data_IF_850904002567
#
_entry.id   IF_850904002567
#
_cell.length_a   1.000
_cell.length_b   1.000
_cell.length_c   1.000
_cell.angle_alpha   90.00
_cell.angle_beta   90.00
_cell.angle_gamma   90.00
#
_symmetry.space_group_name_H-M   'P 1'
#
loop_
_entity.id
_entity.type
_entity.pdbx_description
1 polymer ?
#
# COMPACT_ATOMS: atom_id res chain seq x y z
N UNK A 1 -18.98 14.54 9.49
CA UNK A 1 -20.04 13.47 9.06
C UNK A 1 -19.39 12.25 8.66
N UNK A 2 -20.19 11.29 9.19
CA UNK A 2 -19.86 10.20 8.87
C UNK A 2 -20.01 9.12 7.90
N UNK A 3 -19.73 8.74 7.24
CA UNK A 3 -20.10 7.33 5.53
C UNK A 3 -19.41 6.19 6.06
N UNK A 4 -19.88 5.06 5.47
CA UNK A 4 -19.80 3.89 5.26
C UNK A 4 -19.20 4.19 3.62
N UNK A 5 -17.87 3.81 3.54
CA UNK A 5 -17.97 3.39 1.73
C UNK A 5 -17.35 1.81 1.84
N UNK A 6 -18.02 0.61 1.35
CA UNK A 6 -17.89 -0.73 1.38
C UNK A 6 -18.27 -1.40 -0.10
N UNK A 7 -17.97 -0.71 -0.86
CA UNK A 7 -17.94 -1.30 -2.83
C UNK A 7 -19.28 -1.97 -2.86
N UNK A 8 -20.44 -0.92 -2.70
CA UNK A 8 -21.88 -2.07 -3.16
C UNK A 8 -22.44 -1.03 -4.58
N UNK A 9 -22.99 -1.11 -4.97
CA UNK A 9 -23.81 -0.78 -6.31
C UNK A 9 -23.81 0.82 -6.34
N UNK A 10 -23.86 1.42 -4.95
CA UNK A 10 -24.56 2.65 -4.80
C UNK A 10 -23.41 3.80 -4.17
N UNK A 11 -22.38 2.69 -4.11
CA UNK A 11 -20.95 3.57 -3.41
C UNK A 11 -19.49 2.52 -3.43
N UNK A 12 -18.77 2.78 -3.76
CA UNK A 12 -17.42 2.53 -4.27
C UNK A 12 -16.49 3.33 -3.93
N UNK A 13 -15.26 2.82 -3.57
CA UNK A 13 -14.09 3.73 -2.67
C UNK A 13 -13.69 4.33 -4.39
N UNK A 14 -13.69 3.68 -5.56
CA UNK A 14 -13.21 4.43 -6.66
C UNK A 14 -13.92 5.32 -6.79
N UNK A 15 -14.90 5.46 -6.99
CA UNK A 15 -16.07 6.87 -7.17
C UNK A 15 -15.91 8.00 -6.35
N UNK A 16 -15.34 7.66 -4.98
CA UNK A 16 -15.28 8.98 -3.97
C UNK A 16 -14.12 9.23 -4.00
N UNK A 17 -12.60 8.07 -4.56
CA UNK A 17 -11.66 8.83 -4.77
C UNK A 17 -11.25 9.73 -5.87
N UNK A 18 -12.17 9.47 -6.92
CA UNK A 18 -12.38 10.12 -8.48
C UNK A 18 -13.37 11.55 -8.35
N UNK A 19 -14.05 11.60 -7.78
CA UNK A 19 -14.97 12.97 -7.03
C UNK A 19 -13.62 13.67 -6.08
N UNK A 20 -13.02 13.17 -5.33
CA UNK A 20 -12.08 13.87 -4.22
C UNK A 20 -11.29 14.45 -5.53
N UNK A 21 -10.34 13.75 -6.09
CA UNK A 21 -9.66 14.26 -6.93
C UNK A 21 -9.78 15.52 -7.51
N UNK A 22 -10.34 15.66 -8.09
CA UNK A 22 -11.40 16.31 -9.21
C UNK A 22 -12.04 18.23 -8.47
N UNK A 23 -12.13 17.85 -7.13
CA UNK A 23 -12.09 19.42 -6.12
C UNK A 23 -11.36 19.14 -5.36
N UNK A 24 -10.40 18.95 -4.44
CA UNK A 24 -9.75 18.86 -3.50
C UNK A 24 -8.23 20.22 -3.67
N UNK A 25 -7.79 20.96 -2.95
CA UNK A 25 -6.78 21.76 -3.18
C UNK A 25 -5.84 20.62 -2.92
N UNK A 26 -4.99 19.64 -1.84
CA UNK A 26 -4.48 18.69 -1.93
C UNK A 26 -4.88 17.46 -1.39
N UNK A 27 -3.92 16.36 -1.70
CA UNK A 27 -4.40 14.69 -1.25
C UNK A 27 -3.45 14.21 -0.76
N UNK A 28 -3.28 13.30 0.23
CA UNK A 28 -2.54 12.43 0.86
C UNK A 28 -2.66 11.18 1.22
N UNK A 29 -2.29 10.31 0.74
CA UNK A 29 -2.35 8.71 0.53
C UNK A 29 -1.28 8.22 1.13
N UNK A 30 -2.01 7.68 1.94
CA UNK A 30 -1.33 6.57 3.01
C UNK A 30 -1.38 5.60 2.88
N UNK A 31 -1.04 4.37 2.01
CA UNK A 31 -1.35 3.14 1.50
C UNK A 31 -0.36 2.26 1.34
N UNK A 32 -0.77 1.15 2.44
CA UNK A 32 0.73 0.20 2.28
C UNK A 32 0.82 -0.73 1.15
N UNK A 33 -0.36 -0.62 0.54
CA UNK A 33 -0.45 -1.50 -1.08
C UNK A 33 -0.83 -1.21 -2.13
N UNK A 34 0.12 -1.10 -3.32
CA UNK A 34 -0.10 0.20 -4.59
C UNK A 34 0.05 -0.89 -5.57
N UNK A 35 -0.84 -1.63 -6.40
CA UNK A 35 -0.62 -2.23 -7.34
C UNK A 35 -1.34 -1.27 -8.89
N UNK A 36 0.04 -1.37 -9.77
CA UNK A 36 -0.27 -1.02 -11.20
C UNK A 36 -1.50 -0.69 -11.84
N UNK A 37 -2.14 -1.80 -11.67
CA UNK A 37 -4.15 -1.88 -12.12
C UNK A 37 -4.98 -0.57 -10.85
N UNK A 38 -4.64 -0.45 -10.04
CA UNK A 38 -5.32 0.37 -9.19
C UNK A 38 -4.57 1.59 -9.65
N UNK A 39 -3.69 2.06 -9.48
CA UNK A 39 -2.90 3.34 -10.06
C UNK A 39 -4.20 3.83 -11.68
N UNK A 40 -4.45 2.63 -12.52
CA UNK A 40 -4.88 2.58 -13.98
C UNK A 40 -6.10 3.41 -14.08
N UNK A 41 -6.80 3.04 -12.97
CA UNK A 41 -8.36 3.27 -12.46
C UNK A 41 -8.35 4.84 -11.99
N UNK A 42 -7.15 5.38 -11.57
CA UNK A 42 -7.32 6.80 -11.01
C UNK A 42 -6.47 7.47 -12.15
N UNK A 43 -5.88 6.99 -13.59
CA UNK A 43 -4.79 7.66 -13.69
C UNK A 43 -5.50 9.11 -14.72
N UNK A 44 -6.66 8.75 -15.10
CA UNK A 44 -7.30 10.17 -15.76
C UNK A 44 -7.96 11.20 -14.75
N UNK A 45 -7.94 10.22 -13.16
CA UNK A 45 -8.32 12.06 -11.73
C UNK A 45 -7.06 12.35 -11.85
N UNK A 46 -5.76 11.91 -12.22
CA UNK A 46 -4.50 12.08 -11.57
C UNK A 46 -3.77 13.06 -12.45
N UNK A 47 -4.26 12.93 -13.65
CA UNK A 47 -4.09 13.45 -15.10
C UNK A 47 -4.69 15.07 -14.77
N UNK A 48 -6.24 15.15 -14.10
CA UNK A 48 -6.87 16.27 -13.96
C UNK A 48 -6.29 17.07 -13.24
N UNK A 49 -6.45 15.84 -12.09
CA UNK A 49 -5.61 16.74 -10.42
C UNK A 49 -4.15 17.64 -11.07
N UNK A 50 -3.15 17.16 -11.69
CA UNK A 50 -2.03 17.83 -11.56
C UNK A 50 -2.88 18.62 -12.83
N UNK A 51 -3.09 18.56 -13.96
CA UNK A 51 -3.93 19.99 -14.83
C UNK A 51 -4.10 21.11 -14.02
N UNK A 52 -4.90 21.03 -12.75
CA UNK A 52 -5.23 21.92 -11.79
C UNK A 52 -4.03 22.75 -11.27
N UNK A 53 -2.82 21.75 -10.97
CA UNK A 53 -1.75 22.19 -9.87
C UNK A 53 -2.31 21.49 -8.76
N UNK A 54 -3.21 20.27 -8.36
CA UNK A 54 -3.33 20.14 -7.50
C UNK A 54 -2.07 18.95 -6.78
N UNK A 55 -1.65 19.54 -5.77
CA UNK A 55 -0.38 18.80 -5.07
C UNK A 55 -0.85 17.84 -4.02
N UNK A 56 -0.20 16.45 -4.35
CA UNK A 56 -0.38 15.12 -3.87
C UNK A 56 0.89 14.49 -2.95
N UNK A 57 0.79 13.59 -1.98
CA UNK A 57 1.87 13.23 -1.30
C UNK A 57 1.48 11.63 -1.38
N UNK A 58 2.46 10.88 -1.96
CA UNK A 58 1.74 9.54 -1.15
C UNK A 58 2.83 8.92 -0.69
N UNK A 59 2.17 7.99 0.21
CA UNK A 59 3.35 6.97 0.87
C UNK A 59 2.72 5.61 1.00
N UNK A 60 3.78 4.54 -0.01
CA UNK A 60 3.85 3.47 0.43
C UNK A 60 4.71 2.40 1.04
N UNK A 61 4.36 1.17 1.00
CA UNK A 61 5.30 0.16 1.45
C UNK A 61 5.89 -0.85 0.58
N UNK A 62 7.27 -1.39 0.83
CA UNK A 62 7.85 -2.34 -0.08
C UNK A 62 7.50 -4.17 0.64
N UNK A 63 6.12 -4.13 2.26
CA UNK A 63 6.55 -5.16 2.84
C UNK A 63 5.50 -6.25 1.65
N UNK A 64 6.61 -7.26 2.07
CA UNK A 64 6.06 -8.62 1.28
C UNK A 64 5.97 -8.52 0.09
N UNK A 65 6.38 -7.43 -0.88
CA UNK A 65 6.61 -7.13 -2.46
C UNK A 65 5.40 -6.86 -2.90
N UNK A 66 4.10 -6.64 -2.41
CA UNK A 66 2.40 -6.45 -2.78
C UNK A 66 2.70 -4.67 -3.53
N UNK A 67 3.29 -3.99 -2.85
CA UNK A 67 3.38 -2.72 -4.27
C UNK A 67 4.41 -3.09 -5.06
N UNK A 68 3.86 -3.09 -6.48
CA UNK A 68 3.89 -3.02 -7.80
C UNK A 68 5.01 -1.46 -8.02
N UNK A 69 6.11 -2.08 -8.46
CA UNK A 69 7.18 -1.09 -8.79
C UNK A 69 6.95 -0.11 -10.23
N UNK A 70 6.22 -0.88 -10.76
CA UNK A 70 5.59 -0.43 -12.05
C UNK A 70 4.31 0.96 -11.17
N UNK A 71 3.78 0.82 -10.41
CA UNK A 71 2.74 1.69 -9.93
C UNK A 71 3.46 3.00 -8.86
N UNK A 72 4.76 2.58 -8.12
CA UNK A 72 5.41 3.61 -7.98
C UNK A 72 5.90 4.33 -8.93
N UNK A 73 6.42 4.06 -10.11
CA UNK A 73 7.21 4.98 -11.33
C UNK A 73 5.91 5.63 -11.81
N UNK A 74 5.05 5.14 -11.96
CA UNK A 74 4.03 6.07 -12.68
C UNK A 74 3.21 7.13 -11.68
N UNK A 75 3.25 6.79 -10.47
CA UNK A 75 2.81 7.77 -9.71
C UNK A 75 3.63 9.02 -9.66
N UNK A 76 5.46 8.50 -9.99
CA UNK A 76 6.38 9.33 -9.81
C UNK A 76 6.45 10.44 -11.44
N UNK A 77 5.73 10.30 -12.30
CA UNK A 77 5.70 10.71 -13.34
C UNK A 77 4.76 11.79 -13.23
N UNK A 78 4.04 12.04 -12.50
CA UNK A 78 2.85 13.54 -12.18
C UNK A 78 4.55 14.31 -11.64
N UNK A 79 4.15 15.42 -12.08
CA UNK A 79 4.97 16.86 -11.72
C UNK A 79 4.75 17.33 -10.26
N UNK A 80 3.63 17.00 -9.71
CA UNK A 80 2.63 18.01 -8.68
C UNK A 80 2.85 16.89 -8.15
N UNK A 81 3.33 15.44 -7.67
CA UNK A 81 2.79 14.49 -7.19
C UNK A 81 4.31 13.71 -6.45
N UNK A 82 4.28 14.39 -5.21
CA UNK A 82 5.48 13.27 -4.50
C UNK A 82 5.28 12.11 -3.79
N UNK A 83 6.50 11.56 -4.05
CA UNK A 83 6.14 9.59 -3.85
C UNK A 83 7.08 9.35 -2.73
N UNK A 84 7.15 8.61 -1.52
CA UNK A 84 8.06 8.66 -0.61
C UNK A 84 7.56 6.68 -0.35
N UNK A 85 8.32 6.00 -0.04
CA UNK A 85 8.38 4.32 0.39
C UNK A 85 8.71 4.32 1.46
N UNK A 86 7.91 4.03 2.93
CA UNK A 86 8.20 3.41 3.87
C UNK A 86 8.83 1.44 3.59
N UNK A 87 10.43 1.80 4.44
CA UNK A 87 10.76 0.48 4.93
C UNK A 87 10.56 0.21 5.94
N UNK A 88 9.56 -1.02 5.73
CA UNK A 88 9.16 -1.77 7.10
C UNK A 88 10.42 -2.52 7.91
N UNK A 89 10.83 -2.32 8.99
CA UNK A 89 11.78 -3.40 9.84
C UNK A 89 11.13 -4.36 10.32
N UNK A 90 12.16 -5.03 11.00
CA UNK A 90 11.44 -6.05 11.63
C UNK A 90 10.70 -6.16 12.95
N UNK A 91 10.72 -4.94 13.47
CA UNK A 91 10.31 -4.41 14.63
C UNK A 91 8.92 -3.49 14.18
N UNK A 92 8.73 -2.46 12.78
CA UNK A 92 7.79 -1.86 12.91
C UNK A 92 7.33 -2.19 11.09
N UNK A 93 6.18 -2.56 10.84
CA UNK A 93 5.28 -2.90 9.57
C UNK A 93 4.67 -1.71 9.32
N UNK A 94 4.14 -1.07 7.78
CA UNK A 94 3.55 -0.71 7.44
C UNK A 94 2.40 -1.16 6.60
N UNK A 95 1.31 -0.71 7.13
CA UNK A 95 -0.15 -1.03 6.54
C UNK A 95 -1.11 -0.14 6.72
N UNK A 96 -1.24 1.05 7.22
CA UNK A 96 -1.72 1.84 6.42
C UNK A 96 -3.23 1.59 5.53
N UNK A 97 -3.84 2.37 5.12
CA UNK A 97 -5.15 2.47 4.35
C UNK A 97 -5.82 4.07 4.84
N UNK A 98 -5.24 5.10 4.16
CA UNK A 98 -6.27 6.11 4.52
C UNK A 98 -5.46 7.22 3.00
N UNK A 99 -6.76 7.68 2.88
CA UNK A 99 -6.79 8.78 1.74
C UNK A 99 -7.86 9.59 2.58
N UNK A 100 -6.61 11.37 2.30
CA UNK A 100 -7.09 12.13 2.88
C UNK A 100 -6.76 13.36 2.22
N UNK A 101 -7.66 14.21 1.77
CA UNK A 101 -8.31 15.12 0.64
C UNK A 101 -8.49 16.63 1.97
N UNK A 102 -8.41 17.66 1.27
CA UNK A 102 -7.66 18.90 1.95
C UNK A 102 -8.26 19.98 0.77
N UNK A 103 -9.50 20.35 1.53
CA UNK A 103 -10.00 21.50 0.84
C UNK A 103 -10.14 22.51 1.84
N UNK A 104 -10.68 24.03 1.41
CA UNK A 104 -10.52 25.33 1.72
C UNK A 104 -11.04 25.31 3.32
N UNK A 105 -12.03 24.86 3.72
CA UNK A 105 -13.37 24.94 4.68
C UNK A 105 -13.14 23.55 5.62
N UNK A 106 -12.68 22.42 4.49
CA UNK A 106 -13.05 21.34 5.40
C UNK A 106 -12.01 20.11 4.75
N UNK A 107 -11.73 19.31 5.34
CA UNK A 107 -11.14 17.88 5.16
C UNK A 107 -11.78 16.49 5.04
N UNK A 108 -11.63 15.98 3.69
CA UNK A 108 -12.48 14.77 3.72
C UNK A 108 -11.00 13.51 4.17
N UNK A 109 -11.69 12.68 4.61
CA UNK A 109 -10.77 11.46 5.43
C UNK A 109 -11.27 9.94 5.27
N UNK A 110 -10.50 9.01 4.72
CA UNK A 110 -11.18 7.98 4.37
C UNK A 110 -10.37 6.76 5.03
N UNK A 111 -10.62 6.28 5.85
CA UNK A 111 -9.40 5.14 6.51
C UNK A 111 -10.83 3.93 6.27
N UNK A 112 -10.10 2.95 6.45
CA UNK A 112 -10.81 1.62 6.61
C UNK A 112 -9.14 0.36 5.68
N UNK A 113 -10.11 -0.50 5.41
CA UNK A 113 -9.33 -1.96 5.01
C UNK A 113 -8.69 -2.09 3.18
N UNK A 114 -9.50 -0.87 2.35
CA UNK A 114 -8.68 -0.48 1.19
C UNK A 114 -7.72 -0.68 0.70
N UNK A 115 -6.66 -0.99 0.29
CA UNK A 115 -5.40 -0.89 -0.42
C UNK A 115 -5.37 -0.15 -1.86
N UNK A 116 -4.82 0.70 -2.59
CA UNK A 116 -5.10 0.85 -4.17
C UNK A 116 -4.87 -0.08 -5.40
N UNK A 117 -5.51 -0.87 -5.01
CA UNK A 117 -5.62 -2.25 -5.82
C UNK A 117 -7.01 -2.32 -6.61
N UNK A 118 -7.30 -3.19 -8.07
CA UNK A 118 -7.92 -2.69 -8.49
C UNK A 118 -9.58 -3.17 -8.05
N UNK A 119 -9.52 -4.78 -6.99
CA UNK A 119 -10.25 -5.43 -6.83
C UNK A 119 -10.36 -4.57 -5.12
N UNK A 120 -9.67 -3.79 -4.43
CA UNK A 120 -10.10 -3.31 -3.28
C UNK A 120 -10.98 -1.71 -3.82
N UNK A 121 -10.42 -1.57 -4.84
CA UNK A 121 -11.39 0.16 -4.82
C UNK A 121 -12.50 -0.36 -5.88
N UNK A 122 -13.22 -1.64 -6.22
CA UNK A 122 -14.01 -1.78 -6.73
C UNK A 122 -15.16 -2.43 -6.32
N UNK A 123 -14.39 -3.79 -6.01
CA UNK A 123 -15.35 -5.07 -6.10
C UNK A 123 -15.10 -5.99 -4.98
N UNK A 124 -13.93 -5.65 -4.41
CA UNK A 124 -14.03 -6.56 -2.89
C UNK A 124 -14.98 -6.09 -2.05
N UNK A 125 -15.36 -6.64 -1.17
CA UNK A 125 -16.32 -6.43 0.42
C UNK A 125 -14.81 -5.99 1.26
N UNK A 126 -15.05 -4.58 1.38
CA UNK A 126 -13.97 -3.46 1.80
C UNK A 126 -14.77 -2.92 2.96
N UNK A 127 -13.94 -2.64 4.00
CA UNK A 127 -14.87 -1.52 4.91
C UNK A 127 -14.06 -0.15 5.49
N UNK A 128 -14.68 0.73 4.43
CA UNK A 128 -13.82 2.40 4.70
C UNK A 128 -14.87 3.23 5.47
N UNK A 129 -14.10 3.60 6.47
CA UNK A 129 -14.59 5.28 7.19
C UNK A 129 -14.81 6.67 6.27
N UNK A 130 -15.68 7.50 5.86
CA UNK A 130 -15.12 8.41 5.73
C UNK A 130 -15.89 9.34 6.77
N UNK A 131 -14.72 10.40 7.04
CA UNK A 131 -14.83 11.57 7.83
C UNK A 131 -15.09 12.82 7.23
N UNK A 132 -15.65 13.89 7.54
CA UNK A 132 -15.87 15.22 6.57
C UNK A 132 -15.58 15.98 7.97
N UNK A 133 -14.49 16.44 8.49
CA UNK A 133 -13.99 17.07 9.30
C UNK A 133 -14.09 18.82 8.92
N UNK A 134 -14.98 19.77 9.03
CA UNK A 134 -14.62 21.07 8.98
C UNK A 134 -12.99 21.55 9.76
N UNK A 135 -12.30 22.60 9.35
CA UNK A 135 -11.45 23.32 10.08
C UNK A 135 -11.95 24.41 10.47
N UNK A 136 -12.42 24.17 11.43
CA UNK A 136 -12.61 24.68 12.81
C UNK A 136 -11.98 24.36 14.05
N UNK A 137 -12.49 25.36 15.00
CA UNK A 137 -11.88 24.86 16.39
C UNK A 137 -12.50 23.48 16.65
N UNK A 138 -13.87 23.35 16.51
CA UNK A 138 -14.45 21.64 16.96
C UNK A 138 -13.05 20.40 16.14
N UNK A 139 -12.32 20.79 15.40
CA UNK A 139 -11.79 19.88 15.23
C UNK A 139 -10.32 19.53 14.96
N UNK A 140 -10.18 20.71 15.75
CA UNK A 140 -8.66 21.05 15.59
C UNK A 140 -7.76 20.10 16.15
N UNK A 141 -8.20 19.82 17.11
CA UNK A 141 -7.16 18.43 17.68
C UNK A 141 -7.38 17.07 17.15
N UNK A 142 -7.93 17.28 16.25
CA UNK A 142 -7.87 15.47 14.82
C UNK A 142 -7.51 16.52 13.83
N UNK A 143 -7.26 16.89 13.47
CA UNK A 143 -6.96 17.66 12.19
C UNK A 143 -5.23 17.73 12.54
N UNK A 144 -5.23 18.58 13.75
CA UNK A 144 -3.48 18.78 13.83
C UNK A 144 -2.70 17.22 13.80
N UNK A 145 -3.57 16.27 14.98
CA UNK A 145 -3.15 14.90 15.49
C UNK A 145 -3.00 14.36 13.60
N UNK A 146 -4.11 14.41 12.83
CA UNK A 146 -3.78 13.45 11.69
C UNK A 146 -3.29 13.97 10.57
N UNK A 147 -2.62 15.17 10.61
CA UNK A 147 -1.38 15.95 9.86
C UNK A 147 0.02 15.66 10.19
N UNK A 148 -0.20 15.56 11.34
CA UNK A 148 1.37 15.47 12.60
C UNK A 148 1.76 13.72 12.52
N UNK A 149 0.61 13.15 12.12
CA UNK A 149 0.68 11.74 11.99
C UNK A 149 1.38 10.83 10.34
N UNK A 150 0.53 11.78 9.78
CA UNK A 150 0.83 11.74 8.41
C UNK A 150 2.51 12.19 7.91
N UNK A 151 2.83 13.81 8.58
CA UNK A 151 4.58 13.78 8.64
C UNK A 151 5.19 13.14 8.85
N UNK A 152 5.00 12.06 10.20
CA UNK A 152 5.95 11.18 10.97
C UNK A 152 6.05 10.82 10.06
N UNK A 153 5.09 9.63 9.78
CA UNK A 153 5.60 8.39 8.68
C UNK A 153 6.02 9.25 7.50
N UNK A 154 5.53 10.51 7.09
CA UNK A 154 6.73 11.11 5.78
C UNK A 154 7.80 11.03 5.78
N UNK A 155 8.61 11.68 6.94
CA UNK A 155 9.61 12.15 7.59
C UNK A 155 10.71 11.05 7.60
N UNK A 156 9.72 9.66 8.28
CA UNK A 156 11.05 8.48 8.25
C UNK A 156 10.01 7.74 6.64
N UNK A 157 9.68 8.47 5.88
CA UNK A 157 10.06 7.50 4.43
C UNK A 157 10.86 8.29 3.59
N UNK A 158 11.45 6.93 2.78
CA UNK A 158 12.39 7.47 1.40
C UNK A 158 11.66 8.40 0.50
N UNK A 159 12.81 8.88 -0.19
CA UNK A 159 12.44 9.28 -1.24
C UNK A 159 12.61 8.52 -2.55
N UNK A 160 11.48 8.59 -3.65
CA UNK A 160 11.47 7.24 -4.24
C UNK A 160 12.51 8.23 -5.74
N UNK A 161 13.76 7.60 -5.53
CA UNK A 161 14.94 7.81 -6.57
C UNK A 161 14.82 7.47 -7.60
N UNK A 162 15.90 7.33 -8.84
CA UNK A 162 15.47 6.47 -9.70
C UNK A 162 16.30 5.17 -9.36
N UNK A 163 17.53 5.23 -8.54
CA UNK A 163 18.32 4.21 -7.77
C UNK A 163 17.46 3.48 -7.36
N UNK A 164 16.49 3.85 -5.99
CA UNK A 164 15.76 2.97 -5.65
C UNK A 164 14.72 2.51 -6.01
N UNK A 165 14.36 2.64 -7.67
CA UNK A 165 13.31 2.16 -8.17
C UNK A 165 14.07 1.03 -9.29
N UNK A 166 15.06 1.14 -9.47
CA UNK A 166 15.68 0.33 -10.41
C UNK A 166 16.00 -0.94 -9.25
N UNK A 167 16.55 -0.82 -8.20
CA UNK A 167 17.02 -1.55 -7.33
C UNK A 167 15.56 -2.73 -6.76
N UNK A 168 14.94 -1.99 -6.38
CA UNK A 168 13.19 -2.32 -5.85
C UNK A 168 12.92 -3.09 -7.27
N UNK A 169 12.77 -2.50 -8.26
CA UNK A 169 12.04 -3.54 -9.60
C UNK A 169 13.07 -4.43 -10.17
N UNK A 170 14.05 -4.98 -9.89
CA UNK A 170 15.06 -5.91 -9.56
C UNK A 170 14.53 -7.30 -8.74
N UNK A 171 15.11 -6.64 -7.43
CA UNK A 171 14.60 -7.56 -5.92
C UNK A 171 12.85 -7.62 -6.60
N UNK A 172 11.82 -7.41 -6.79
CA UNK A 172 10.56 -7.28 -6.97
C UNK A 172 10.59 -8.68 -7.89
N UNK A 173 11.45 -8.31 -8.96
CA UNK A 173 11.31 -9.59 -10.24
C UNK A 173 12.12 -10.81 -9.28
N UNK A 174 13.50 -10.64 -8.86
CA UNK A 174 13.65 -11.94 -8.04
C UNK A 174 12.98 -12.52 -7.31
N UNK A 175 12.00 -11.79 -6.27
CA UNK A 175 11.50 -12.81 -5.68
C UNK A 175 10.10 -13.42 -6.52
N UNK A 176 9.93 -13.11 -7.29
CA UNK A 176 8.49 -13.58 -8.07
C UNK A 176 9.07 -14.67 -8.89
N UNK A 177 10.20 -14.83 -9.41
CA UNK A 177 10.79 -15.65 -10.14
C UNK A 177 11.46 -17.07 -9.19
N UNK A 178 11.83 -16.55 -8.09
CA UNK A 178 12.13 -17.51 -6.53
C UNK A 178 10.55 -17.94 -6.16
N UNK A 179 9.42 -17.42 -6.46
CA UNK A 179 8.26 -18.44 -6.25
C UNK A 179 8.03 -19.08 -7.02
N UNK A 180 8.47 -18.67 -8.30
CA UNK A 180 8.31 -20.15 -9.40
C UNK A 180 8.81 -21.08 -9.81
N UNK A 181 10.17 -20.88 -9.36
CA UNK A 181 11.62 -21.46 -9.73
C UNK A 181 12.00 -21.90 -8.23
N UNK A 182 11.76 -23.03 -7.74
CA UNK A 182 12.86 -23.46 -6.53
C UNK A 182 13.84 -24.05 -6.86
N UNK A 183 15.27 -23.00 -7.18
CA UNK A 183 16.68 -23.13 -7.05
C UNK A 183 16.99 -22.67 -5.90
N UNK A 184 17.53 -23.56 -4.95
CA UNK A 184 18.59 -23.39 -3.46
C UNK A 184 19.82 -22.75 -4.45
N UNK A 185 20.04 -21.30 -3.79
CA UNK A 185 21.25 -20.79 -4.11
C UNK A 185 21.99 -19.61 -4.05
N UNK A 186 21.14 -18.61 -4.75
CA UNK A 186 21.45 -17.03 -5.12
C UNK A 186 21.32 -16.46 -3.76
N UNK A 187 22.45 -15.74 -2.96
CA UNK A 187 22.33 -15.25 -2.01
C UNK A 187 21.63 -13.94 -2.63
N UNK A 188 20.84 -13.22 -2.27
CA UNK A 188 19.88 -12.03 -2.63
C UNK A 188 20.58 -10.71 -1.59
N UNK A 189 21.29 -11.27 -0.18
CA UNK A 189 21.84 -10.07 0.50
C UNK A 189 22.81 -9.17 -0.12
N UNK A 190 23.17 -9.38 -1.00
CA UNK A 190 24.50 -8.82 -2.02
C UNK A 190 24.34 -7.53 -2.91
N UNK A 191 22.77 -7.58 -3.05
CA UNK A 191 22.39 -6.33 -4.38
C UNK A 191 21.45 -5.50 -3.77
N UNK A 192 20.85 -5.58 -2.76
CA UNK A 192 20.03 -4.19 -2.29
C UNK A 192 20.57 -3.77 -1.05
N UNK A 193 21.15 -2.16 -1.42
CA UNK A 193 21.90 -1.45 -0.53
C UNK A 193 20.53 -0.98 0.16
N UNK A 194 18.90 -0.86 0.37
CA UNK A 194 18.05 -0.39 1.37
C UNK A 194 17.67 -2.28 1.92
N UNK A 195 17.77 -2.06 3.54
CA UNK A 195 16.84 -2.77 4.14
C UNK A 195 15.64 -3.31 4.03
N UNK A 196 15.88 -4.55 2.64
CA UNK A 196 13.85 -4.72 2.63
C UNK A 196 13.65 -5.28 3.56
N UNK A 197 12.62 -4.51 4.51
CA UNK A 197 11.88 -5.36 5.44
C UNK A 197 12.18 -6.32 6.29
N UNK A 198 11.60 -7.20 7.55
CA UNK A 198 11.89 -7.93 8.26
C UNK A 198 12.21 -9.34 7.83
N UNK A 199 13.07 -9.93 7.89
CA UNK A 199 13.44 -11.23 7.40
C UNK A 199 12.00 -12.26 8.16
N UNK A 200 11.21 -12.58 7.52
CA UNK A 200 10.21 -13.48 7.67
C UNK A 200 11.00 -14.61 7.66
N UNK A 201 10.84 -15.03 9.42
CA UNK A 201 11.33 -16.14 10.28
C UNK A 201 10.50 -17.23 10.55
N UNK A 202 10.07 -17.96 9.81
CA UNK A 202 8.83 -18.90 9.83
C UNK A 202 8.27 -19.52 11.57
N UNK A 203 7.60 -18.91 12.20
CA UNK A 203 6.70 -19.40 13.91
C UNK A 203 6.99 -20.28 13.82
N UNK A 204 7.00 -21.24 15.16
CA UNK A 204 6.59 -22.73 15.81
C UNK A 204 6.23 -23.56 14.87
N UNK A 205 5.15 -23.15 14.79
CA UNK A 205 3.83 -23.77 14.05
C UNK A 205 3.75 -23.79 12.43
N UNK A 206 4.92 -23.06 11.38
CA UNK A 206 4.64 -22.59 9.91
C UNK A 206 5.86 -23.72 10.11
N UNK A 207 7.07 -24.20 11.16
CA UNK A 207 8.08 -24.59 11.11
C UNK A 207 7.90 -26.34 11.12
N UNK A 208 6.36 -26.41 11.77
CA UNK A 208 6.22 -27.91 12.18
C UNK A 208 5.40 -28.18 10.69
N UNK A 209 4.09 -27.09 10.26
CA UNK A 209 3.77 -27.69 8.78
C UNK A 209 5.27 -28.14 7.77
N UNK A 210 5.81 -27.15 7.97
CA UNK A 210 6.87 -26.92 6.91
C UNK A 210 7.50 -28.48 6.67
N UNK A 211 8.06 -28.93 7.84
CA UNK A 211 8.65 -30.31 8.18
C UNK A 211 7.83 -31.58 7.78
N UNK A 212 6.49 -31.38 8.17
CA UNK A 212 5.31 -32.21 7.46
C UNK A 212 5.31 -32.23 6.23
N UNK A 213 5.09 -31.20 5.32
CA UNK A 213 5.16 -30.91 4.19
C UNK A 213 6.31 -31.64 3.41
N UNK A 214 7.37 -31.62 3.90
CA UNK A 214 8.42 -32.27 3.69
C UNK A 214 8.48 -33.53 3.34
N UNK A 215 8.13 -34.14 4.42
CA UNK A 215 8.34 -35.62 4.94
C UNK A 215 7.31 -36.21 3.97
N UNK A 216 6.42 -35.49 3.63
CA UNK A 216 4.81 -36.28 2.53
C UNK A 216 5.27 -35.86 1.34
N UNK A 217 6.36 -34.54 0.88
CA UNK A 217 7.11 -34.81 -0.24
C UNK A 217 8.12 -35.89 -0.63
N UNK A 218 8.87 -36.43 0.86
CA UNK A 218 9.99 -37.66 0.62
C UNK A 218 9.04 -39.10 0.76
N UNK A 219 8.22 -38.44 0.80
CA UNK A 219 6.81 -40.30 0.56
C UNK A 219 6.36 -39.92 -0.39
N UNK A 220 6.89 -39.36 -1.43
CA UNK A 220 6.08 -39.41 -2.70
C UNK A 220 5.04 -38.66 -2.70
N UNK A 221 4.40 -38.25 -2.42
CA UNK A 221 3.02 -36.99 -1.93
C UNK A 221 2.96 -35.95 -2.67
N UNK A 222 2.20 -36.31 -4.30
CA UNK A 222 2.36 -35.48 -5.12
C UNK A 222 1.13 -34.22 -4.59
N UNK A 223 0.02 -34.22 -3.20
CA UNK A 223 -0.73 -33.48 -3.07
C UNK A 223 -1.01 -33.37 -1.50
N UNK A 224 -1.00 -32.11 -0.97
CA UNK A 224 -0.86 -32.29 0.37
C UNK A 224 -1.83 -30.79 0.55
N UNK A 225 -2.41 -31.00 1.75
CA UNK A 225 -3.70 -29.87 2.06
C UNK A 225 -3.17 -29.05 3.36
N UNK A 226 -2.63 -28.11 3.01
CA UNK A 226 -2.74 -27.10 5.15
C UNK A 226 -3.31 -26.41 4.83
N UNK A 227 -4.09 -26.59 6.25
CA UNK A 227 -5.27 -25.72 6.51
C UNK A 227 -4.59 -25.10 7.77
N UNK A 228 -5.02 -23.38 7.71
CA UNK A 228 -4.37 -22.45 8.93
C UNK A 228 -5.56 -21.45 9.35
N UNK A 229 -5.46 -21.45 10.53
CA UNK A 229 -6.32 -20.33 10.97
C UNK A 229 -6.15 -18.98 10.53
N UNK A 230 -6.61 -17.93 10.45
CA UNK A 230 -6.57 -16.26 10.05
C UNK A 230 -5.71 -16.04 10.89
N UNK A 231 -4.27 -15.11 10.74
CA UNK A 231 -3.25 -14.66 12.07
C UNK A 231 -2.34 -15.26 12.28
N UNK A 232 -2.07 -16.92 11.41
CA UNK A 232 -1.04 -17.77 11.81
C UNK A 232 0.03 -17.51 10.95
N UNK A 233 0.48 -16.57 10.27
CA UNK A 233 1.86 -15.57 9.78
C UNK A 233 1.45 -16.10 8.22
#
# INVERSE_FOLDING_TARGET
MYTLVNNTSQKNLLDELTQSLADCSRFYFNVAFVSYSGVQLLLDSFKLAESKGILGKFITGTYLNFTDPKAIRKLTTFNDFDVRVFLATETQGFHPKAYIFEYDDFYKVIIGSSNLTNYALKSNIEWNLQVIAKNDATNEEFLNYLKDSFDQIWDSSLETTEDFLLQYEKHYRGVRYQDLVHSPGVDTRQIFTYPLGPRLTPNSMQKSAMRELALLRETGSERALAVAATGTG
#
